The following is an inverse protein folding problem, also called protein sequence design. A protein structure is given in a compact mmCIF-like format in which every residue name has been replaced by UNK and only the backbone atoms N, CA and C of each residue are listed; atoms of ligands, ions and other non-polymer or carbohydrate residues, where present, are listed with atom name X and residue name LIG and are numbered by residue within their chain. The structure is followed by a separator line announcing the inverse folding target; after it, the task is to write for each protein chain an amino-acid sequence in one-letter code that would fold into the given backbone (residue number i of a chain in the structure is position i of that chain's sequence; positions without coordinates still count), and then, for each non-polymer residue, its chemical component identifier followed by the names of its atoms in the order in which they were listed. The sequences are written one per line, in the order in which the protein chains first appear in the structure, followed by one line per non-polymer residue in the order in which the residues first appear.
data_IF_163196765113
#
_entry.id   IF_163196765113
#
_cell.length_a   1.000
_cell.length_b   1.000
_cell.length_c   1.000
_cell.angle_alpha   90.00
_cell.angle_beta   90.00
_cell.angle_gamma   90.00
#
_symmetry.space_group_name_H-M   'P 1'
#
loop_
_entity.id
_entity.type
_entity.pdbx_description
1 polymer ?
#
# COMPACT_ATOMS: atom_id res chain seq x y z
N UNK A 1 8.93 -14.15 19.80
CA UNK A 1 8.15 -13.74 18.93
C UNK A 1 8.79 -12.82 18.05
N UNK A 2 9.15 -13.03 16.61
CA UNK A 2 9.25 -12.20 15.79
C UNK A 2 8.45 -11.15 15.72
N UNK A 3 8.79 -9.84 16.27
CA UNK A 3 7.54 -8.19 16.27
C UNK A 3 7.69 -8.04 14.41
N UNK A 4 7.27 -9.05 13.36
CA UNK A 4 7.44 -9.03 12.29
C UNK A 4 6.08 -8.21 11.85
N UNK A 5 5.00 -7.24 12.30
CA UNK A 5 4.62 -6.50 12.16
C UNK A 5 4.74 -4.78 11.69
N UNK A 6 4.16 -4.78 10.71
CA UNK A 6 4.36 -3.44 10.18
C UNK A 6 3.33 -2.80 11.18
N UNK A 7 3.48 -1.65 11.91
CA UNK A 7 2.99 -0.28 12.08
C UNK A 7 2.16 -0.01 11.20
N UNK A 8 0.69 0.40 12.15
CA UNK A 8 -0.25 1.08 11.56
C UNK A 8 -0.20 2.00 10.93
N UNK A 9 0.84 2.91 11.76
CA UNK A 9 1.26 4.49 11.26
C UNK A 9 2.32 4.15 10.66
N UNK A 10 3.36 3.33 9.72
CA UNK A 10 4.01 3.03 8.49
C UNK A 10 3.03 2.75 7.39
N UNK A 11 1.79 2.28 7.70
CA UNK A 11 0.99 2.05 6.48
C UNK A 11 0.03 3.00 6.22
N UNK A 12 -0.02 3.81 7.23
CA UNK A 12 -0.65 5.29 6.64
C UNK A 12 -0.04 6.18 6.65
N UNK A 13 1.15 6.43 6.45
CA UNK A 13 2.45 6.86 5.68
C UNK A 13 2.71 6.65 4.33
N UNK A 14 2.53 5.09 4.00
CA UNK A 14 2.51 4.76 2.38
C UNK A 14 1.34 5.14 1.94
N UNK A 15 0.54 5.23 2.30
CA UNK A 15 -0.83 5.99 1.85
C UNK A 15 -0.77 7.50 1.93
N UNK A 16 -0.13 7.93 2.44
CA UNK A 16 0.34 9.39 2.25
C UNK A 16 1.17 9.62 1.61
N UNK A 17 2.36 8.72 1.08
CA UNK A 17 3.02 8.73 0.19
C UNK A 17 2.14 8.50 -1.23
N UNK A 18 1.61 7.70 -1.61
CA UNK A 18 1.04 7.49 -2.89
C UNK A 18 0.34 8.46 -3.07
N UNK A 19 -0.65 9.35 -2.62
CA UNK A 19 -1.34 10.41 -2.95
C UNK A 19 -0.37 11.25 -3.35
N UNK A 20 1.05 11.16 -2.20
CA UNK A 20 2.17 12.40 -3.03
C UNK A 20 2.29 12.21 -4.63
N UNK A 21 2.80 10.95 -4.63
CA UNK A 21 2.58 9.96 -5.91
C UNK A 21 2.16 10.89 -7.44
N UNK A 22 1.09 10.59 -6.60
CA UNK A 22 -0.23 10.97 -7.80
C UNK A 22 -1.24 12.07 -7.50
N UNK A 23 -0.55 13.35 -7.21
CA UNK A 23 -1.60 14.54 -6.70
C UNK A 23 -2.32 14.87 -7.63
N UNK A 24 -3.02 14.32 -8.73
CA UNK A 24 -3.65 14.76 -9.76
C UNK A 24 -5.23 14.24 -9.93
N UNK A 25 -5.39 12.81 -8.95
CA UNK A 25 -5.90 11.95 -8.78
C UNK A 25 -7.00 12.29 -7.98
N UNK A 26 -8.17 11.79 -8.53
CA UNK A 26 -9.76 11.73 -7.25
C UNK A 26 -9.65 10.98 -6.08
N UNK A 27 -9.13 11.30 -4.78
CA UNK A 27 -9.15 10.48 -4.03
C UNK A 27 -10.33 10.17 -3.15
N UNK A 28 -11.25 9.88 -3.83
CA UNK A 28 -12.63 10.04 -3.23
C UNK A 28 -13.30 8.45 -3.09
N UNK A 29 -12.52 7.71 -3.67
CA UNK A 29 -12.68 6.11 -3.37
C UNK A 29 -11.35 5.26 -3.23
N UNK A 30 -10.15 6.12 -3.18
CA UNK A 30 -8.78 5.79 -2.40
C UNK A 30 -7.77 6.09 -2.75
N UNK A 31 -6.55 6.03 -2.66
CA UNK A 31 -6.01 4.64 -2.16
C UNK A 31 -6.70 4.62 -0.25
N UNK A 32 -7.27 3.12 -0.27
CA UNK A 32 -8.06 3.10 1.16
C UNK A 32 -6.92 1.85 1.79
N UNK A 33 -6.43 1.95 2.71
CA UNK A 33 -5.26 1.11 3.49
C UNK A 33 -6.59 -0.19 4.54
N UNK A 34 -6.11 -1.16 4.39
CA UNK A 34 -6.59 -2.61 4.68
C UNK A 34 -5.63 -3.16 5.74
N UNK A 35 -6.19 -3.97 6.75
CA UNK A 35 -5.60 -4.97 7.46
C UNK A 35 -5.60 -6.32 6.16
N UNK A 36 -4.72 -7.23 6.96
CA UNK A 36 -4.04 -8.68 6.35
C UNK A 36 -5.15 -9.03 5.77
N UNK A 37 -6.51 -9.02 6.33
CA UNK A 37 -7.48 -10.12 5.72
C UNK A 37 -8.43 -9.43 4.56
N UNK A 38 -7.90 -8.66 4.34
CA UNK A 38 -8.62 -8.22 2.72
C UNK A 38 -8.01 -9.05 1.18
N UNK A 39 -6.94 -9.18 1.52
CA UNK A 39 -6.55 -9.90 0.43
C UNK A 39 -5.52 -11.34 0.81
N UNK A 40 -5.96 -12.07 2.15
CA UNK A 40 -5.32 -13.22 2.60
C UNK A 40 -3.63 -12.69 2.69
N UNK A 41 -3.36 -12.13 3.27
CA UNK A 41 -2.31 -11.28 3.43
C UNK A 41 -1.50 -11.99 4.67
N UNK A 42 0.05 -12.60 4.74
CA UNK A 42 0.57 -13.19 5.96
C UNK A 42 -0.37 -11.78 6.88
N UNK A 43 -0.43 -12.08 8.53
CA UNK A 43 -0.42 -11.78 9.51
C UNK A 43 0.64 -11.02 9.71
N UNK A 44 0.10 -9.52 10.24
CA UNK A 44 0.99 -8.28 10.99
C UNK A 44 1.22 -7.57 9.41
N UNK A 45 0.74 -7.68 7.77
CA UNK A 45 0.73 -7.59 6.66
C UNK A 45 0.00 -6.30 6.56
N UNK A 46 -0.69 -5.31 5.72
CA UNK A 46 -1.39 -4.53 5.37
C UNK A 46 -1.31 -4.49 3.74
N UNK A 47 -2.78 -4.16 3.55
CA UNK A 47 -2.68 -3.99 2.03
C UNK A 47 -3.22 -2.56 1.29
N UNK A 48 -3.37 -1.77 0.90
CA UNK A 48 -3.70 -0.76 -0.47
C UNK A 48 -4.73 -0.69 -1.62
N UNK A 49 -5.72 -0.77 -1.40
CA UNK A 49 -6.91 -0.52 -2.49
C UNK A 49 -7.06 0.25 -3.36
N UNK A 50 -7.00 0.60 -4.68
CA UNK A 50 -7.60 2.03 -5.22
C UNK A 50 -8.45 1.43 -6.72
N UNK A 51 -9.28 1.08 -6.57
CA UNK A 51 -10.04 0.82 -7.57
C UNK A 51 -10.88 1.72 -8.73
N UNK A 52 -11.54 2.61 -8.38
CA UNK A 52 -12.24 3.28 -8.69
C UNK A 52 -11.79 4.64 -8.85
N UNK A 53 -10.99 5.52 -10.78
CA UNK A 53 -10.59 6.83 -10.23
C UNK A 53 -9.07 6.69 -10.21
N UNK A 54 -8.46 5.42 -9.84
CA UNK A 54 -6.88 5.36 -9.71
C UNK A 54 -6.43 5.48 -11.04
N UNK A 55 -5.22 5.79 -10.91
CA UNK A 55 -4.43 5.54 -12.39
C UNK A 55 -4.20 4.22 -12.32
N UNK A 56 -3.86 4.06 -13.88
CA UNK A 56 -3.77 2.96 -14.96
C UNK A 56 -2.48 2.17 -14.03
N UNK A 57 -2.06 1.07 -13.82
CA UNK A 57 -1.44 0.46 -12.84
C UNK A 57 -0.08 1.46 -11.87
N UNK A 58 -1.01 1.59 -11.08
CA UNK A 58 -0.68 2.41 -9.87
C UNK A 58 0.24 1.64 -8.62
N UNK A 59 -0.50 0.68 -8.38
CA UNK A 59 -0.03 -0.46 -7.52
C UNK A 59 1.54 -0.67 -8.30
N UNK A 60 1.69 -0.82 -9.54
CA UNK A 60 3.34 -1.27 -9.69
C UNK A 60 4.24 -0.27 -9.87
N UNK A 61 3.82 0.94 -10.11
CA UNK A 61 4.41 2.40 -10.27
C UNK A 61 4.47 2.98 -8.47
N UNK A 62 3.74 2.60 -7.72
CA UNK A 62 3.98 2.75 -6.44
C UNK A 62 4.86 1.78 -5.21
N UNK A 63 5.30 0.49 -5.91
CA UNK A 63 6.34 -0.39 -5.39
C UNK A 63 7.29 0.02 -6.26
N UNK A 64 7.28 0.63 -6.72
CA UNK A 64 8.69 0.76 -7.98
C UNK A 64 9.72 2.26 -7.37
N UNK A 65 8.39 3.35 -7.05
CA UNK A 65 9.12 4.05 -7.00
C UNK A 65 9.20 4.59 -5.21
N UNK A 66 8.05 3.67 -4.67
CA UNK A 66 8.46 3.95 -3.00
C UNK A 66 9.12 2.55 -2.37
N UNK A 67 10.04 1.46 -3.22
CA UNK A 67 10.55 0.33 -2.83
C UNK A 67 11.17 -0.13 -1.47
N UNK A 68 11.76 1.20 -1.22
CA UNK A 68 12.10 1.06 1.00
C UNK A 68 11.59 1.93 1.17
N UNK A 69 10.12 1.86 2.14
CA UNK A 69 9.73 3.34 2.43
C UNK A 69 9.67 2.90 4.02
N UNK A 70 10.52 3.62 4.98
CA UNK A 70 10.69 3.79 6.19
C UNK A 70 10.49 1.54 6.83
N UNK A 71 11.64 1.24 6.26
CA UNK A 71 11.40 -0.41 6.79
C UNK A 71 10.30 -1.12 6.25
N UNK A 72 9.29 -0.93 5.48
CA UNK A 72 8.40 -1.54 5.02
C UNK A 72 8.92 -2.05 3.42
N UNK A 73 8.61 -3.66 2.96
CA UNK A 73 8.47 -3.68 1.61
C UNK A 73 7.42 -3.53 1.10
N UNK A 74 7.05 -3.22 -0.26
CA UNK A 74 6.29 -2.75 -0.62
C UNK A 74 5.92 -4.29 -1.99
N UNK A 75 4.72 -4.53 -2.32
CA UNK A 75 5.15 -5.74 -3.44
C UNK A 75 3.13 -5.50 -3.99
N UNK A 76 3.14 -5.15 -5.70
CA UNK A 76 1.71 -5.26 -6.05
C UNK A 76 1.35 -6.22 -6.14
N UNK A 77 0.20 -6.29 -5.76
CA UNK A 77 -0.99 -8.19 -5.69
C UNK A 77 -1.22 -8.31 -6.73
N UNK A 78 -1.87 -6.86 -7.80
CA UNK A 78 -2.14 -6.99 -8.82
C UNK A 78 -2.10 -5.37 -9.20
N UNK A 79 -2.88 -4.78 -10.20
CA UNK A 79 -2.69 -3.45 -10.72
C UNK A 79 -3.65 -2.38 -9.75
N UNK A 80 -4.66 -3.13 -9.16
CA UNK A 80 -5.33 -2.07 -8.36
C UNK A 80 -4.97 -1.94 -6.99
N UNK A 81 -3.58 -3.02 -6.66
CA UNK A 81 -3.77 -3.93 -4.69
C UNK A 81 -2.37 -3.78 -5.19
N UNK A 82 -1.68 -2.92 -4.00
CA UNK A 82 -0.88 -2.78 -2.95
C UNK A 82 -0.49 -4.17 -1.69
N UNK A 83 0.41 -4.74 -1.51
CA UNK A 83 0.70 -5.03 0.11
C UNK A 83 1.57 -4.66 0.41
N UNK A 84 1.88 -4.07 1.46
CA UNK A 84 3.08 -3.79 2.82
C UNK A 84 3.09 -4.48 3.83
N UNK A 85 4.22 -5.01 3.95
CA UNK A 85 4.88 -5.70 4.71
C UNK A 85 6.09 -5.18 5.34
N UNK A 86 6.98 -6.16 6.26
CA UNK A 86 8.01 -5.88 7.03
C UNK A 86 9.08 -5.78 6.06
N UNK A 87 10.58 -5.10 6.25
CA UNK A 87 10.90 -5.30 5.28
C UNK A 87 12.31 -6.16 5.97
#
# INVERSE_FOLDING_TARGET
MDDSSVSREIAESVVTAIKALFPQSDFSYGPNLRDADHEGLSPGSWSIDWEDGAPDEWAIEAARELRAFDGAFLEPRNHLILGVYQN
#
